data_IF_726477335416
#
_entry.id   IF_726477335416
#
_cell.length_a   1.000
_cell.length_b   1.000
_cell.length_c   1.000
_cell.angle_alpha   90.00
_cell.angle_beta   90.00
_cell.angle_gamma   90.00
#
_symmetry.space_group_name_H-M   'P 1'
#
loop_
_entity.id
_entity.type
_entity.pdbx_description
1 polymer ?
#
# COMPACT_ATOMS: atom_id res chain seq x y z
N UNK A 1 -6.52 -10.68 73.88
CA UNK A 1 -6.81 -12.15 73.46
C UNK A 1 -8.42 -12.72 74.27
N UNK A 2 -9.47 -13.07 73.70
CA UNK A 2 -9.89 -13.88 73.26
C UNK A 2 -10.53 -14.24 71.91
N UNK A 3 -10.57 -14.76 70.90
CA UNK A 3 -11.49 -15.55 69.95
C UNK A 3 -12.90 -14.54 69.48
N UNK A 4 -12.21 -13.95 68.30
CA UNK A 4 -12.76 -14.46 66.95
C UNK A 4 -13.69 -15.66 67.14
N UNK A 5 -14.48 -15.20 65.80
CA UNK A 5 -14.97 -16.60 65.44
C UNK A 5 -16.34 -16.83 66.22
N UNK A 6 -17.55 -15.92 65.73
CA UNK A 6 -19.14 -16.72 65.91
C UNK A 6 -19.76 -15.55 64.99
N UNK A 7 -20.20 -15.98 63.67
CA UNK A 7 -21.52 -15.90 63.47
C UNK A 7 -22.13 -14.43 62.51
N UNK A 8 -21.36 -14.63 61.33
CA UNK A 8 -21.07 -13.75 60.09
C UNK A 8 -22.84 -13.33 60.08
N UNK A 9 -23.66 -12.48 60.53
CA UNK A 9 -24.96 -12.15 60.64
C UNK A 9 -25.73 -11.83 59.26
N UNK A 10 -26.77 -12.94 59.19
CA UNK A 10 -27.92 -12.87 58.00
C UNK A 10 -28.32 -11.07 57.99
N UNK A 11 -28.47 -11.19 56.19
CA UNK A 11 -29.95 -11.18 55.52
C UNK A 11 -29.81 -10.80 53.92
N UNK A 12 -30.53 -11.65 53.32
CA UNK A 12 -31.77 -11.51 52.81
C UNK A 12 -32.30 -10.35 52.20
N UNK A 13 -32.51 -10.42 50.85
CA UNK A 13 -33.22 -10.31 49.76
C UNK A 13 -33.87 -8.35 49.93
N UNK A 14 -33.60 -7.55 48.89
CA UNK A 14 -34.78 -6.53 48.06
C UNK A 14 -35.38 -5.68 49.05
N UNK A 15 -35.61 -4.68 48.41
CA UNK A 15 -35.54 -4.08 47.01
C UNK A 15 -35.60 -1.91 47.93
N UNK A 16 -35.47 -1.69 46.49
CA UNK A 16 -36.01 0.23 46.54
C UNK A 16 -34.52 1.01 46.21
N UNK A 17 -34.26 1.16 45.16
CA UNK A 17 -35.08 1.60 44.45
C UNK A 17 -34.77 3.56 44.55
N UNK A 18 -34.21 4.24 43.51
CA UNK A 18 -34.04 5.66 43.17
C UNK A 18 -33.86 5.81 41.44
N UNK A 19 -34.60 5.99 40.72
CA UNK A 19 -34.20 6.57 39.27
C UNK A 19 -33.63 8.40 39.84
N UNK A 20 -32.27 8.76 38.78
CA UNK A 20 -32.44 8.49 37.33
C UNK A 20 -30.48 9.61 37.31
N UNK A 21 -29.82 9.28 36.52
CA UNK A 21 -29.08 10.25 35.44
C UNK A 21 -27.73 10.14 34.52
N UNK A 22 -27.81 9.79 33.80
CA UNK A 22 -26.95 9.49 32.77
C UNK A 22 -25.62 10.02 32.47
N UNK A 23 -24.77 9.56 32.01
CA UNK A 23 -23.58 10.23 31.53
C UNK A 23 -22.59 8.70 30.58
N UNK A 24 -22.75 8.98 29.24
CA UNK A 24 -22.35 8.23 28.48
C UNK A 24 -20.49 8.07 28.32
N UNK A 25 -20.04 7.31 28.23
CA UNK A 25 -18.46 6.60 27.55
C UNK A 25 -18.40 5.39 27.19
N UNK A 26 -18.85 4.77 25.99
CA UNK A 26 -18.40 4.99 24.47
C UNK A 26 -17.42 4.19 23.73
N UNK A 27 -17.40 3.32 23.35
CA UNK A 27 -16.65 2.71 22.36
C UNK A 27 -14.95 2.41 22.69
N UNK A 28 -14.37 1.47 22.89
CA UNK A 28 -14.15 1.27 21.54
C UNK A 28 -13.09 -0.62 21.59
N UNK A 29 -13.39 -1.52 21.01
CA UNK A 29 -12.71 -2.51 21.28
C UNK A 29 -11.04 -1.84 20.22
N UNK A 30 -9.60 -2.17 21.45
CA UNK A 30 -8.91 -2.00 20.72
C UNK A 30 -8.34 -2.20 19.44
N UNK A 31 -8.88 -1.88 18.65
CA UNK A 31 -8.25 -1.74 17.07
C UNK A 31 -6.75 -1.33 17.07
N UNK A 32 -6.21 -2.25 17.07
CA UNK A 32 -4.31 -1.60 16.54
C UNK A 32 -4.51 -0.49 15.54
N UNK A 33 -4.18 0.96 15.64
CA UNK A 33 -4.13 1.68 14.90
C UNK A 33 -2.53 0.67 14.05
N UNK A 34 -3.37 0.20 12.94
CA UNK A 34 -1.93 0.20 11.73
C UNK A 34 -1.32 1.44 11.73
N UNK A 35 0.28 1.15 11.16
CA UNK A 35 1.00 2.23 11.19
C UNK A 35 0.43 3.01 9.90
N UNK A 36 0.01 3.68 9.95
CA UNK A 36 -0.40 4.25 8.32
C UNK A 36 0.85 5.14 7.82
N UNK A 37 1.00 5.21 6.51
CA UNK A 37 2.36 6.02 6.33
C UNK A 37 2.31 7.35 6.68
N UNK A 38 3.70 7.73 7.35
CA UNK A 38 3.97 9.07 8.06
C UNK A 38 3.83 10.23 6.96
N UNK A 39 4.15 9.72 5.40
CA UNK A 39 4.91 10.84 4.37
C UNK A 39 3.78 10.63 3.18
N UNK A 40 3.35 11.99 2.75
CA UNK A 40 2.39 11.60 1.53
C UNK A 40 3.28 11.02 0.14
N UNK A 41 2.70 10.23 -0.60
CA UNK A 41 3.89 9.61 -1.93
C UNK A 41 4.11 10.74 -2.51
N UNK A 42 5.02 10.88 -3.35
CA UNK A 42 5.52 11.89 -4.60
C UNK A 42 4.90 11.21 -5.69
N UNK A 43 4.67 12.39 -6.45
CA UNK A 43 4.22 12.40 -7.77
C UNK A 43 5.39 13.43 -8.54
N UNK A 44 5.86 12.18 -9.80
CA UNK A 44 6.66 13.19 -10.55
C UNK A 44 6.62 13.37 -12.26
N UNK A 45 7.03 14.05 -13.46
CA UNK A 45 7.07 13.75 -14.10
C UNK A 45 7.87 12.58 -14.62
N UNK A 46 7.77 11.25 -15.29
CA UNK A 46 9.10 10.69 -15.96
C UNK A 46 8.34 10.48 -17.22
N UNK A 47 9.56 10.10 -18.19
CA UNK A 47 9.90 9.60 -19.37
C UNK A 47 10.44 8.58 -19.53
N UNK A 48 9.60 7.52 -20.06
CA UNK A 48 9.80 6.28 -20.21
C UNK A 48 10.68 5.81 -21.09
N UNK A 49 11.74 5.21 -20.89
CA UNK A 49 13.11 4.83 -21.25
C UNK A 49 12.99 3.52 -22.14
N UNK A 50 12.57 2.44 -21.21
CA UNK A 50 12.80 1.34 -21.86
C UNK A 50 11.47 0.58 -20.69
N UNK A 51 10.56 -0.74 -21.78
CA UNK A 51 9.81 -1.26 -21.02
C UNK A 51 10.85 -3.02 -21.06
N UNK A 52 10.97 -3.15 -19.58
CA UNK A 52 11.57 -4.54 -19.33
C UNK A 52 11.18 -5.73 -19.67
N UNK A 53 9.94 -5.90 -18.84
CA UNK A 53 8.88 -6.79 -18.84
C UNK A 53 7.82 -6.39 -18.87
N UNK A 54 6.65 -7.44 -18.27
CA UNK A 54 4.96 -6.89 -18.02
C UNK A 54 4.56 -6.00 -16.90
N UNK A 55 5.94 -5.97 -16.09
CA UNK A 55 5.73 -4.94 -14.58
C UNK A 55 6.96 -4.31 -14.56
N UNK A 56 7.91 -3.78 -15.32
CA UNK A 56 8.79 -3.61 -14.80
C UNK A 56 9.11 -2.43 -16.39
N UNK A 57 9.80 -1.10 -15.76
CA UNK A 57 9.81 -0.33 -16.70
C UNK A 57 11.39 0.72 -16.20
N UNK A 58 12.18 1.03 -17.21
CA UNK A 58 13.27 2.31 -16.95
C UNK A 58 12.85 3.46 -17.46
N UNK A 59 12.77 4.67 -16.77
CA UNK A 59 12.76 5.88 -16.60
C UNK A 59 13.58 6.92 -16.31
N UNK A 60 13.66 8.13 -16.80
CA UNK A 60 13.87 9.27 -16.38
C UNK A 60 12.71 10.05 -15.64
N UNK A 61 13.67 10.17 -14.09
CA UNK A 61 12.56 11.34 -13.25
C UNK A 61 12.79 12.59 -13.16
N UNK A 62 11.84 13.67 -13.52
CA UNK A 62 12.09 15.06 -13.25
C UNK A 62 11.52 15.43 -12.21
N UNK A 63 12.95 16.36 -11.28
CA UNK A 63 12.53 16.41 -9.63
C UNK A 63 12.15 17.99 -9.97
N UNK A 64 12.19 18.15 -10.80
CA UNK A 64 12.45 19.80 -11.34
C UNK A 64 13.50 20.54 -10.76
N UNK A 65 13.67 22.11 -11.28
CA UNK A 65 14.93 22.67 -11.18
C UNK A 65 16.19 21.91 -12.24
N UNK A 66 15.80 21.68 -12.95
CA UNK A 66 16.48 20.80 -14.35
C UNK A 66 17.78 19.60 -13.55
N UNK A 67 17.04 19.19 -12.38
CA UNK A 67 17.38 17.99 -12.00
C UNK A 67 17.02 17.00 -12.25
N UNK A 68 17.47 15.77 -12.57
CA UNK A 68 17.15 14.63 -13.55
C UNK A 68 17.78 13.83 -13.01
N UNK A 69 16.73 12.55 -12.60
CA UNK A 69 17.48 11.15 -12.31
C UNK A 69 17.44 10.33 -13.30
N UNK A 70 18.35 9.89 -13.95
CA UNK A 70 18.33 9.32 -15.43
C UNK A 70 18.29 7.37 -14.62
N UNK A 71 17.92 6.62 -15.89
CA UNK A 71 17.80 5.03 -16.08
C UNK A 71 17.90 4.51 -14.53
N UNK A 72 16.19 5.00 -14.20
CA UNK A 72 15.60 4.46 -13.11
C UNK A 72 14.95 3.20 -13.23
N UNK A 73 15.31 2.04 -12.63
CA UNK A 73 14.33 0.85 -12.97
C UNK A 73 12.88 1.11 -11.56
N UNK A 74 11.82 1.19 -12.54
CA UNK A 74 10.61 1.06 -11.77
C UNK A 74 9.87 -0.36 -12.00
N UNK A 75 9.32 -1.09 -10.76
CA UNK A 75 8.55 -2.00 -10.22
C UNK A 75 6.75 -1.36 -10.39
N UNK A 76 5.97 -1.68 -11.14
CA UNK A 76 4.71 -1.26 -11.06
C UNK A 76 4.13 -1.96 -9.84
N UNK A 77 3.49 -1.26 -8.85
CA UNK A 77 3.15 -1.44 -7.36
C UNK A 77 1.86 -1.84 -8.07
N UNK A 78 1.39 -3.18 -7.06
CA UNK A 78 0.33 -3.78 -6.83
C UNK A 78 -0.27 -4.55 -8.58
N UNK A 79 0.98 -5.23 -8.84
CA UNK A 79 0.76 -5.88 -9.97
C UNK A 79 1.87 -6.99 -10.25
N UNK A 80 1.27 -7.90 -10.80
CA UNK A 80 2.63 -9.19 -11.14
C UNK A 80 2.49 -9.55 -12.93
N UNK A 81 3.26 -9.71 -13.64
CA UNK A 81 3.26 -9.99 -14.90
C UNK A 81 3.72 -11.37 -15.16
N UNK A 82 3.33 -11.98 -16.23
CA UNK A 82 3.72 -13.26 -16.28
C UNK A 82 5.52 -13.46 -16.71
N UNK A 83 5.92 -14.01 -16.03
CA UNK A 83 7.64 -14.38 -16.95
C UNK A 83 7.83 -14.43 -18.31
N UNK A 84 9.05 -13.56 -18.17
CA UNK A 84 9.68 -13.58 -19.76
C UNK A 84 9.94 -14.54 -20.51
N UNK A 85 10.14 -14.93 -21.33
CA UNK A 85 10.33 -15.88 -22.25
C UNK A 85 8.98 -16.82 -22.47
N UNK A 86 7.76 -16.86 -22.07
CA UNK A 86 7.04 -17.21 -22.09
C UNK A 86 5.93 -16.41 -23.20
N UNK A 87 5.25 -17.16 -23.75
CA UNK A 87 4.05 -16.30 -25.13
C UNK A 87 3.46 -14.92 -24.17
N UNK A 88 2.95 -15.58 -22.81
CA UNK A 88 2.16 -14.23 -22.23
C UNK A 88 3.03 -13.42 -21.35
N UNK A 89 4.13 -13.13 -20.78
CA UNK A 89 4.74 -12.58 -20.54
C UNK A 89 5.90 -11.64 -21.66
N UNK A 90 5.71 -12.25 -23.21
CA UNK A 90 6.12 -11.45 -23.86
C UNK A 90 4.84 -10.63 -24.67
N UNK A 91 3.59 -11.25 -24.55
CA UNK A 91 2.76 -10.26 -25.08
C UNK A 91 2.31 -9.44 -23.65
N UNK A 92 2.77 -9.62 -22.04
CA UNK A 92 2.60 -8.88 -21.70
C UNK A 92 3.57 -7.54 -21.22
N UNK A 93 4.49 -7.69 -21.94
CA UNK A 93 5.77 -6.32 -21.84
C UNK A 93 5.56 -5.65 -23.17
N UNK A 94 4.81 -6.87 -24.47
CA UNK A 94 4.68 -5.84 -25.61
C UNK A 94 3.37 -5.10 -25.17
N UNK A 95 2.11 -5.43 -24.38
CA UNK A 95 1.32 -4.53 -24.07
C UNK A 95 1.55 -3.19 -23.12
N UNK A 96 2.64 -3.65 -22.72
CA UNK A 96 2.99 -2.24 -21.49
C UNK A 96 3.92 -1.19 -22.33
N UNK A 97 4.77 -2.10 -23.43
CA UNK A 97 5.08 -1.10 -24.32
C UNK A 97 4.23 -0.10 -25.60
N UNK A 98 3.68 -0.65 -25.71
CA UNK A 98 2.75 -0.14 -26.79
C UNK A 98 1.36 0.82 -26.00
N UNK A 99 1.10 1.15 -24.71
CA UNK A 99 0.54 1.83 -23.82
C UNK A 99 1.47 3.09 -23.22
N UNK A 100 3.13 2.90 -23.06
CA UNK A 100 3.50 3.77 -22.53
C UNK A 100 5.26 3.94 -23.35
N UNK A 101 5.55 3.32 -23.91
CA UNK A 101 6.86 3.66 -24.51
C UNK A 101 7.45 4.79 -25.25
N UNK A 102 8.22 5.74 -24.56
CA UNK A 102 9.39 6.56 -24.83
C UNK A 102 7.98 7.58 -25.14
N UNK A 103 6.93 7.44 -24.18
CA UNK A 103 6.30 8.42 -23.47
C UNK A 103 6.08 9.05 -21.84
N UNK A 104 6.18 10.37 -21.87
CA UNK A 104 5.81 10.69 -20.75
C UNK A 104 4.59 10.74 -19.52
N UNK A 105 4.62 10.19 -18.82
CA UNK A 105 4.03 9.97 -17.68
C UNK A 105 4.05 10.44 -16.16
N UNK A 106 2.73 9.83 -15.49
CA UNK A 106 3.12 10.78 -14.39
C UNK A 106 3.71 9.29 -13.12
N UNK A 107 4.53 9.27 -12.38
CA UNK A 107 5.09 8.19 -11.55
C UNK A 107 4.42 8.64 -10.25
N UNK A 108 3.77 8.16 -9.51
CA UNK A 108 3.73 7.79 -8.18
C UNK A 108 4.41 7.13 -7.47
N UNK A 109 5.52 7.23 -6.72
CA UNK A 109 6.43 6.11 -6.12
C UNK A 109 5.88 5.92 -4.85
N UNK A 110 5.73 4.61 -4.77
CA UNK A 110 5.55 3.72 -3.18
C UNK A 110 6.71 3.61 -2.69
N UNK A 111 6.77 4.09 -1.08
CA UNK A 111 8.00 4.02 -0.56
C UNK A 111 7.45 3.38 0.93
N UNK A 112 7.64 1.73 0.75
CA UNK A 112 6.96 0.90 1.71
C UNK A 112 8.01 1.65 3.17
N UNK A 113 7.36 2.36 3.73
CA UNK A 113 7.80 2.10 5.18
C UNK A 113 7.82 0.97 5.54
N UNK A 114 8.57 -0.07 6.14
CA UNK A 114 8.70 -1.07 6.61
C UNK A 114 7.94 -2.38 5.27
N UNK A 115 8.44 -1.83 4.56
CA UNK A 115 8.67 -3.97 3.89
C UNK A 115 9.61 -4.08 4.49
N UNK A 116 9.62 -5.92 5.08
CA UNK A 116 10.97 -6.73 5.36
C UNK A 116 11.87 -7.09 4.64
N UNK A 117 11.91 -6.41 3.27
CA UNK A 117 13.05 -6.30 1.90
C UNK A 117 13.62 -5.64 1.66
N UNK A 118 13.72 -4.74 2.92
CA UNK A 118 14.74 -3.56 3.26
C UNK A 118 16.10 -3.92 3.42
N UNK A 119 16.25 -5.57 3.24
CA UNK A 119 17.25 -6.14 3.49
C UNK A 119 18.37 -7.23 2.10
N UNK A 120 18.24 -6.53 1.22
CA UNK A 120 18.66 -7.32 -0.03
C UNK A 120 18.52 -6.90 -1.33
N UNK A 121 17.65 -6.17 -2.01
CA UNK A 121 17.70 -5.54 -3.33
C UNK A 121 17.80 -3.74 -3.47
N UNK A 122 19.42 -3.48 -3.04
CA UNK A 122 19.69 -2.48 -3.67
C UNK A 122 19.41 -2.09 -4.92
N UNK A 123 18.50 -1.36 -5.38
CA UNK A 123 18.09 -0.26 -6.15
C UNK A 123 16.52 -0.35 -7.08
N UNK A 124 15.60 -0.84 -6.76
CA UNK A 124 13.98 -1.17 -7.63
C UNK A 124 13.61 -0.46 -6.35
N UNK A 125 12.66 0.47 -7.73
CA UNK A 125 11.64 1.48 -6.69
C UNK A 125 10.36 0.98 -7.53
N UNK A 126 8.98 0.66 -6.19
CA UNK A 126 7.98 0.68 -6.53
C UNK A 126 7.61 2.35 -7.17
N UNK A 127 6.32 1.91 -7.65
CA UNK A 127 5.62 2.92 -8.60
C UNK A 127 4.29 2.57 -9.32
N UNK A 128 3.17 3.50 -8.84
CA UNK A 128 1.72 3.55 -9.79
C UNK A 128 2.22 4.82 -11.32
N UNK A 129 1.67 4.15 -12.20
CA UNK A 129 1.98 4.57 -13.57
C UNK A 129 0.46 5.15 -13.99
N UNK A 130 0.73 6.66 -14.29
CA UNK A 130 -0.37 7.14 -14.58
C UNK A 130 0.04 7.88 -16.26
N UNK A 131 -0.89 7.64 -17.29
CA UNK A 131 -0.98 8.56 -18.25
C UNK A 131 -2.22 9.06 -18.75
N UNK A 132 -2.71 10.23 -18.74
CA UNK A 132 -4.41 10.65 -19.15
C UNK A 132 -4.91 10.98 -18.00
N UNK A 133 -4.64 10.54 -16.76
CA UNK A 133 -5.10 10.36 -16.03
C UNK A 133 -5.54 9.15 -15.52
N UNK A 134 -5.05 8.04 -16.07
CA UNK A 134 -5.63 6.73 -16.11
C UNK A 134 -4.12 5.71 -15.36
N UNK A 135 -4.47 5.09 -14.72
CA UNK A 135 -3.73 4.30 -14.06
C UNK A 135 -3.39 2.59 -14.98
N UNK A 136 -1.92 3.06 -15.38
CA UNK A 136 -1.50 2.09 -16.51
C UNK A 136 -1.29 0.77 -15.57
N UNK A 137 -0.89 0.57 -14.30
CA UNK A 137 -1.01 -0.56 -13.81
C UNK A 137 -2.59 -1.19 -13.75
N UNK A 138 -3.06 -0.80 -13.48
CA UNK A 138 -5.15 -1.02 -13.61
C UNK A 138 -5.35 -1.57 -15.28
N UNK A 139 -4.75 -0.85 -15.79
CA UNK A 139 -4.94 -1.34 -17.23
C UNK A 139 -4.39 -2.64 -17.78
N UNK A 140 -3.43 -2.86 -17.19
CA UNK A 140 -2.26 -4.26 -17.48
C UNK A 140 -3.39 -5.62 -16.67
N UNK A 141 -3.77 -5.36 -15.39
CA UNK A 141 -5.01 -5.98 -14.96
C UNK A 141 -5.84 -6.61 -15.60
N UNK A 142 -6.87 -5.06 -15.62
CA UNK A 142 -8.15 -5.06 -17.10
C UNK A 142 -7.80 -5.79 -18.23
N UNK A 143 -6.65 -5.48 -18.57
CA UNK A 143 -6.73 -6.36 -20.29
C UNK A 143 -5.98 -7.52 -20.13
N UNK A 144 -5.60 -8.59 -18.36
CA UNK A 144 -4.85 -9.84 -18.34
C UNK A 144 -3.70 -9.91 -18.80
N UNK A 145 -2.95 -8.63 -18.99
CA UNK A 145 -1.84 -9.07 -18.82
C UNK A 145 -0.58 -8.87 -17.54
N UNK A 146 -1.21 -9.06 -16.80
CA UNK A 146 -0.77 -9.20 -15.28
C UNK A 146 -2.03 -9.31 -13.91
N UNK A 147 -1.42 -9.83 -12.88
CA UNK A 147 -2.44 -10.14 -11.72
C UNK A 147 -2.16 -9.10 -10.93
N UNK A 148 -3.34 -8.85 -9.74
CA UNK A 148 -3.10 -7.97 -9.05
C UNK A 148 -2.33 -9.25 -7.86
N UNK A 149 -1.42 -7.83 -7.50
CA UNK A 149 -0.29 -8.41 -5.83
C UNK A 149 -0.23 -7.43 -4.92
N UNK A 150 -0.82 -8.06 -3.66
CA UNK A 150 -0.85 -6.98 -2.73
C UNK A 150 0.06 -6.50 -2.01
#
# INVERSE_FOLDING_TARGET
MDSVSEKVVAWRRQAAGALAAAMVFGSAAWAQAEDGPTEAPYTYRAEVVDVIDGDTIDVHIDLGFYVWIRYQRIHLFGIDAPAMGETAGDAAKAQLESLIGGKTVILKSMRGEDSPDRQGSFGNWLGIVYLDGKSINDAMVASGHAVASP
#
